data_IF_475784384052
#
_entry.id   IF_475784384052
#
_cell.length_a   1.000
_cell.length_b   1.000
_cell.length_c   1.000
_cell.angle_alpha   90.00
_cell.angle_beta   90.00
_cell.angle_gamma   90.00
#
_symmetry.space_group_name_H-M   'P 1'
#
loop_
_entity.id
_entity.type
_entity.pdbx_description
1 polymer ?
#
# COMPACT_ATOMS: atom_id res chain seq x y z
N UNK A 1 54.26 -11.43 -24.81
CA UNK A 1 53.06 -9.67 -24.92
C UNK A 1 52.49 -10.94 -25.91
N UNK A 2 51.10 -10.56 -25.69
CA UNK A 2 49.83 -11.21 -26.54
C UNK A 2 49.02 -12.60 -26.10
N UNK A 3 48.50 -12.58 -24.78
CA UNK A 3 47.35 -13.34 -23.98
C UNK A 3 46.64 -13.30 -23.17
N UNK A 4 46.45 -11.75 -22.64
CA UNK A 4 45.92 -11.63 -20.92
C UNK A 4 44.97 -10.43 -21.17
N UNK A 5 44.39 -9.98 -22.13
CA UNK A 5 43.96 -8.34 -22.40
C UNK A 5 42.08 -9.27 -23.09
N UNK A 6 41.64 -10.03 -22.83
CA UNK A 6 39.94 -10.29 -23.19
C UNK A 6 38.94 -10.68 -21.88
N UNK A 7 39.56 -10.96 -20.98
CA UNK A 7 38.73 -12.12 -19.90
C UNK A 7 37.96 -10.36 -19.64
N UNK A 8 37.87 -9.55 -19.23
CA UNK A 8 38.16 -8.10 -17.96
C UNK A 8 36.95 -7.30 -18.40
N UNK A 9 36.26 -7.28 -20.06
CA UNK A 9 35.30 -6.85 -20.26
C UNK A 9 33.98 -7.17 -20.46
N UNK A 10 34.16 -8.28 -19.78
CA UNK A 10 32.31 -9.09 -19.45
C UNK A 10 31.65 -8.88 -18.63
N UNK A 11 32.38 -9.13 -17.55
CA UNK A 11 32.22 -9.19 -15.82
C UNK A 11 32.17 -7.43 -15.42
N UNK A 12 32.90 -6.70 -15.98
CA UNK A 12 32.22 -4.65 -15.84
C UNK A 12 30.84 -4.48 -15.72
N UNK A 13 30.50 -5.32 -17.18
CA UNK A 13 29.35 -4.50 -17.76
C UNK A 13 27.81 -5.57 -16.63
N UNK A 14 28.25 -6.68 -16.17
CA UNK A 14 27.27 -7.31 -15.72
C UNK A 14 27.00 -6.77 -14.40
N UNK A 15 28.32 -6.41 -13.65
CA UNK A 15 28.78 -5.79 -11.92
C UNK A 15 28.02 -4.03 -12.55
N UNK A 16 27.97 -3.54 -13.48
CA UNK A 16 27.53 -2.15 -13.32
C UNK A 16 25.89 -2.42 -13.53
N UNK A 17 25.27 -3.29 -14.18
CA UNK A 17 23.93 -3.78 -14.25
C UNK A 17 23.40 -3.96 -12.66
N UNK A 18 24.10 -4.83 -12.41
CA UNK A 18 23.79 -5.27 -11.29
C UNK A 18 23.98 -4.33 -9.95
N UNK A 19 24.90 -3.55 -10.17
CA UNK A 19 24.93 -2.32 -9.41
C UNK A 19 23.91 -1.11 -9.35
N UNK A 20 23.43 -0.97 -10.70
CA UNK A 20 22.47 -0.18 -10.76
C UNK A 20 20.99 -0.76 -10.52
N UNK A 21 20.81 -2.01 -10.95
CA UNK A 21 19.63 -2.96 -10.64
C UNK A 21 19.44 -2.63 -8.56
N UNK A 22 20.30 -3.06 -7.83
CA UNK A 22 20.46 -2.99 -6.38
C UNK A 22 20.65 -1.03 -5.97
N UNK A 23 21.00 -0.63 -6.96
CA UNK A 23 20.62 1.26 -6.77
C UNK A 23 19.16 1.64 -7.12
N UNK A 24 18.62 1.00 -8.13
CA UNK A 24 17.26 1.18 -7.89
C UNK A 24 16.28 0.38 -6.86
N UNK A 25 16.76 -1.08 -6.18
CA UNK A 25 16.01 -1.30 -5.57
C UNK A 25 16.36 -0.29 -4.25
N UNK A 26 17.35 -0.01 -3.98
CA UNK A 26 17.57 0.60 -2.86
C UNK A 26 16.83 2.33 -2.89
N UNK A 27 16.93 3.08 -4.04
CA UNK A 27 15.70 3.68 -4.24
C UNK A 27 14.94 3.83 -4.24
N UNK A 28 14.27 2.78 -5.07
CA UNK A 28 12.75 2.21 -4.28
C UNK A 28 12.44 2.05 -2.85
N UNK A 29 13.52 1.29 -2.40
CA UNK A 29 13.51 0.91 -0.77
C UNK A 29 13.55 2.14 0.39
N UNK A 30 14.28 3.27 -0.42
CA UNK A 30 14.60 4.95 0.27
C UNK A 30 13.20 5.22 0.13
N UNK A 31 12.30 5.85 -1.19
CA UNK A 31 11.19 6.27 -1.37
C UNK A 31 10.24 5.63 -0.52
N UNK A 32 10.06 4.20 -0.63
CA UNK A 32 9.11 3.35 0.56
C UNK A 32 9.31 4.05 1.83
N UNK A 33 10.95 4.06 2.02
CA UNK A 33 10.75 4.21 3.52
C UNK A 33 10.95 5.97 3.92
N UNK A 34 11.00 7.10 3.31
CA UNK A 34 10.42 8.25 3.61
C UNK A 34 8.73 8.10 3.67
N UNK A 35 8.61 7.34 3.18
CA UNK A 35 6.68 7.51 3.67
C UNK A 35 6.11 7.03 4.66
N UNK A 36 7.17 6.56 5.73
CA UNK A 36 6.93 6.18 7.26
C UNK A 36 8.00 7.17 7.75
N UNK A 37 7.95 8.44 7.78
CA UNK A 37 8.42 9.40 8.51
C UNK A 37 7.49 9.88 8.98
N UNK A 38 6.92 9.37 9.95
CA UNK A 38 6.00 10.28 11.03
C UNK A 38 5.76 9.81 12.04
N UNK A 39 6.84 10.80 12.90
CA UNK A 39 6.99 10.37 14.46
C UNK A 39 7.67 9.74 14.82
N UNK A 40 8.69 9.77 15.80
CA UNK A 40 9.96 9.14 16.46
C UNK A 40 9.41 8.73 17.52
N UNK A 41 9.05 7.52 18.14
CA UNK A 41 8.75 7.12 19.56
C UNK A 41 9.74 5.30 19.90
N UNK A 42 10.85 5.81 20.49
CA UNK A 42 11.01 3.86 20.78
C UNK A 42 11.16 2.69 20.21
N UNK A 43 11.93 2.13 20.17
CA UNK A 43 12.18 0.49 20.12
C UNK A 43 11.25 0.07 20.07
N UNK A 44 10.48 -0.68 19.54
CA UNK A 44 9.68 -1.58 19.90
C UNK A 44 9.42 -2.56 18.54
N UNK A 45 9.44 -3.84 18.81
CA UNK A 45 8.82 -4.76 17.64
C UNK A 45 8.01 -4.45 16.61
N UNK A 46 9.09 -4.77 15.53
CA UNK A 46 8.03 -4.81 14.21
C UNK A 46 6.87 -6.05 14.80
N UNK A 47 5.60 -5.41 15.07
CA UNK A 47 4.36 -6.63 14.97
C UNK A 47 4.37 -6.74 13.81
N UNK A 48 3.98 -8.02 13.03
CA UNK A 48 3.38 -7.72 11.78
C UNK A 48 1.83 -7.76 12.13
N UNK A 49 1.64 -6.32 11.53
CA UNK A 49 0.49 -6.09 11.52
C UNK A 49 -0.68 -7.31 10.41
N UNK A 50 -1.42 -8.30 10.62
CA UNK A 50 -2.15 -9.50 10.02
C UNK A 50 -3.01 -8.57 8.96
N UNK A 51 -2.62 -9.26 7.80
CA UNK A 51 -3.64 -8.39 6.55
C UNK A 51 -5.15 -8.33 6.95
N UNK A 52 -5.50 -9.60 8.05
CA UNK A 52 -6.82 -9.93 8.23
C UNK A 52 -7.27 -7.92 8.77
N UNK A 53 -6.79 -7.94 9.58
CA UNK A 53 -6.98 -6.32 10.52
C UNK A 53 -7.20 -5.84 9.38
N UNK A 54 -6.53 -5.12 8.41
CA UNK A 54 -6.29 -4.04 7.51
C UNK A 54 -7.75 -4.37 7.07
N UNK A 55 -7.85 -5.51 5.92
CA UNK A 55 -9.18 -6.07 5.83
C UNK A 55 -10.52 -5.13 6.44
N UNK A 56 -10.45 -5.73 7.96
CA UNK A 56 -11.62 -5.53 8.58
C UNK A 56 -11.68 -4.29 9.24
N UNK A 57 -10.76 -3.96 9.16
CA UNK A 57 -10.63 -2.00 8.85
C UNK A 57 -11.74 -1.11 8.31
N UNK A 58 -10.98 -1.99 7.51
CA UNK A 58 -11.77 -1.48 5.16
C UNK A 58 -13.30 -1.35 5.51
N UNK A 59 -13.35 -2.26 5.89
CA UNK A 59 -14.95 -2.83 6.05
C UNK A 59 -15.87 -2.81 6.61
N UNK A 60 -15.08 -2.31 8.33
CA UNK A 60 -15.71 -1.59 9.30
C UNK A 60 -15.57 -0.62 8.75
N UNK A 61 -15.08 0.45 8.33
CA UNK A 61 -15.27 1.95 8.12
C UNK A 61 -16.06 2.02 6.79
N UNK A 62 -16.71 0.73 5.99
CA UNK A 62 -17.48 1.21 5.01
C UNK A 62 -19.01 1.37 5.51
N UNK A 63 -18.62 -0.15 6.37
CA UNK A 63 -20.19 -0.03 7.48
C UNK A 63 -20.56 0.77 7.84
N UNK A 64 -19.42 1.87 9.12
CA UNK A 64 -19.74 2.99 9.56
C UNK A 64 -20.16 4.22 8.64
N UNK A 65 -19.35 4.29 7.41
CA UNK A 65 -19.91 5.28 6.29
C UNK A 65 -21.30 4.45 5.98
N UNK A 66 -21.84 3.87 5.94
CA UNK A 66 -22.79 2.91 5.49
C UNK A 66 -24.11 3.39 6.43
N UNK A 67 -24.04 3.35 7.70
CA UNK A 67 -25.04 3.82 8.37
C UNK A 67 -25.05 4.76 8.62
N UNK A 68 -23.83 5.92 8.44
CA UNK A 68 -24.04 7.22 8.65
C UNK A 68 -24.61 8.12 7.40
N UNK A 69 -25.07 7.43 6.00
CA UNK A 69 -25.47 8.28 4.83
C UNK A 69 -26.93 7.29 4.67
N UNK A 70 -27.13 6.51 5.29
CA UNK A 70 -28.24 5.71 5.17
C UNK A 70 -29.31 6.58 6.25
N UNK A 71 -28.94 7.04 7.38
CA UNK A 71 -29.63 7.71 8.53
C UNK A 71 -29.97 9.86 7.96
N UNK A 72 -28.80 9.93 7.28
CA UNK A 72 -28.58 11.31 6.92
C UNK A 72 -29.68 11.61 5.08
N UNK A 73 -29.08 10.62 4.33
CA UNK A 73 -29.79 10.57 3.32
C UNK A 73 -30.92 9.97 3.05
N UNK A 74 -31.46 9.49 4.12
CA UNK A 74 -32.40 8.42 4.11
C UNK A 74 -32.57 7.48 2.59
N UNK A 75 -31.09 6.93 2.21
CA UNK A 75 -30.92 6.05 1.44
C UNK A 75 -31.17 4.49 1.94
N UNK A 76 -31.67 3.35 1.43
CA UNK A 76 -31.43 2.05 1.74
C UNK A 76 -30.13 2.05 2.31
N UNK A 77 -29.68 0.59 3.09
CA UNK A 77 -28.61 0.58 3.53
C UNK A 77 -27.33 -0.13 2.73
N UNK A 78 -27.89 -0.87 1.85
CA UNK A 78 -26.75 -1.30 0.47
C UNK A 78 -26.32 -0.22 -0.22
N UNK A 79 -27.50 0.60 -0.89
CA UNK A 79 -27.39 1.67 -1.85
C UNK A 79 -26.06 2.33 -1.07
N UNK A 80 -26.07 2.62 0.06
CA UNK A 80 -25.13 3.80 1.25
C UNK A 80 -23.74 2.68 0.99
N UNK A 81 -23.72 1.74 1.17
CA UNK A 81 -22.72 0.73 1.05
C UNK A 81 -21.77 0.69 -0.23
N UNK A 82 -22.95 0.93 -0.92
CA UNK A 82 -22.18 0.93 -2.32
C UNK A 82 -21.89 2.09 -2.39
N UNK A 83 -22.23 2.99 -2.46
CA UNK A 83 -21.82 4.38 -2.69
C UNK A 83 -20.15 4.61 -1.87
N UNK A 84 -20.40 4.26 -0.06
CA UNK A 84 -19.30 4.34 0.83
C UNK A 84 -18.12 3.45 -0.11
N UNK A 85 -18.29 2.09 -0.34
CA UNK A 85 -17.61 1.37 -1.71
C UNK A 85 -17.00 2.06 -2.74
N UNK A 86 -17.58 2.48 -3.79
CA UNK A 86 -16.98 3.32 -5.28
C UNK A 86 -16.53 4.31 -4.83
N UNK A 87 -16.73 4.99 -3.70
CA UNK A 87 -15.93 6.41 -3.55
C UNK A 87 -14.47 5.61 -2.87
N UNK A 88 -14.39 5.07 -2.02
CA UNK A 88 -13.45 4.89 -1.32
C UNK A 88 -12.39 3.64 -2.35
N UNK A 89 -13.18 3.08 -2.89
CA UNK A 89 -12.45 2.62 -3.84
C UNK A 89 -12.01 3.49 -5.19
N UNK A 90 -11.95 4.31 -5.14
CA UNK A 90 -11.80 5.58 -6.68
C UNK A 90 -12.59 5.37 -7.74
N UNK A 91 -13.32 4.72 -7.49
CA UNK A 91 -14.03 4.34 -9.10
C UNK A 91 -15.25 5.18 -9.09
N UNK A 92 -15.77 5.68 -8.42
CA UNK A 92 -16.63 7.05 -8.48
C UNK A 92 -17.41 6.88 -9.18
N UNK A 93 -18.18 6.23 -9.60
CA UNK A 93 -19.77 6.25 -11.03
C UNK A 93 -20.07 7.93 -10.59
N UNK A 94 -20.51 8.31 -9.19
CA UNK A 94 -21.16 9.30 -9.16
C UNK A 94 -22.63 9.24 -9.94
N UNK A 95 -23.05 7.72 -9.49
CA UNK A 95 -24.77 7.57 -9.54
C UNK A 95 -25.05 7.72 -8.40
N UNK A 96 -24.55 8.05 -7.35
CA UNK A 96 -24.75 8.41 -5.77
C UNK A 96 -23.81 9.76 -5.46
N UNK A 97 -24.78 10.62 -4.93
CA UNK A 97 -24.06 11.86 -4.74
C UNK A 97 -24.77 12.28 -3.21
N UNK A 98 -24.50 12.58 -2.20
CA UNK A 98 -25.05 13.32 -0.77
C UNK A 98 -25.43 14.78 -1.26
N UNK A 99 -26.61 15.10 -0.56
CA UNK A 99 -27.17 15.97 -0.84
C UNK A 99 -27.90 16.97 -2.57
N UNK A 100 -28.16 15.40 -2.80
CA UNK A 100 -29.06 15.47 -4.20
C UNK A 100 -30.79 15.51 -3.99
N UNK A 101 -30.73 14.40 -3.48
CA UNK A 101 -32.94 14.37 -2.60
C UNK A 101 -33.09 15.84 -1.27
N UNK A 102 -32.32 15.58 -0.41
CA UNK A 102 -32.53 16.56 1.06
C UNK A 102 -32.14 17.76 0.89
N UNK A 103 -32.38 19.22 0.38
CA UNK A 103 -32.38 20.21 0.15
C UNK A 103 -31.91 21.10 1.89
N UNK A 104 -32.85 20.83 2.64
CA UNK A 104 -32.79 21.21 4.06
C UNK A 104 -31.30 20.85 5.05
N UNK A 105 -30.36 19.83 4.72
CA UNK A 105 -29.15 19.31 5.25
C UNK A 105 -28.14 19.12 4.08
N UNK A 106 -28.45 19.68 3.20
CA UNK A 106 -27.61 19.81 2.19
C UNK A 106 -25.33 19.90 2.25
N UNK A 107 -25.65 20.94 3.40
CA UNK A 107 -24.57 21.29 3.29
C UNK A 107 -23.68 20.48 4.43
N UNK A 108 -24.22 19.72 5.35
CA UNK A 108 -23.87 19.06 6.20
C UNK A 108 -23.78 17.59 5.53
N UNK A 109 -24.48 16.89 4.39
CA UNK A 109 -24.47 15.79 3.91
C UNK A 109 -22.88 15.90 2.83
N UNK A 110 -22.89 17.34 2.34
CA UNK A 110 -21.62 17.51 2.14
C UNK A 110 -20.26 17.58 3.04
N UNK A 111 -20.44 18.21 3.93
CA UNK A 111 -19.39 18.17 4.81
C UNK A 111 -18.94 17.07 5.38
N UNK A 112 -19.58 15.82 5.66
CA UNK A 112 -19.70 14.81 6.18
C UNK A 112 -19.24 13.62 5.41
N UNK A 113 -19.52 13.87 3.75
CA UNK A 113 -18.70 13.13 2.35
C UNK A 113 -17.35 13.72 2.61
N UNK A 114 -17.22 14.67 2.39
CA UNK A 114 -15.60 15.49 2.72
C UNK A 114 -14.57 14.93 3.71
N UNK A 115 -15.40 14.71 5.34
CA UNK A 115 -14.45 14.17 6.14
C UNK A 115 -14.40 12.81 6.06
N UNK A 116 -15.58 11.92 5.72
CA UNK A 116 -15.73 10.54 5.33
C UNK A 116 -14.60 10.34 4.41
N UNK A 117 -14.35 11.30 3.28
CA UNK A 117 -13.71 10.77 1.93
C UNK A 117 -11.69 10.75 2.61
N UNK A 118 -11.60 12.36 3.06
CA UNK A 118 -10.38 12.90 4.29
C UNK A 118 -9.75 11.44 5.39
N UNK A 119 -10.87 11.02 6.04
CA UNK A 119 -10.37 10.01 6.92
C UNK A 119 -10.33 8.63 5.85
N UNK A 120 -11.03 8.31 5.29
CA UNK A 120 -11.28 7.14 4.11
C UNK A 120 -9.74 6.82 3.09
N UNK A 121 -9.37 8.04 2.85
CA UNK A 121 -8.11 8.01 2.43
C UNK A 121 -6.89 8.10 2.11
N UNK A 122 -6.89 8.50 3.92
CA UNK A 122 -6.06 8.58 4.94
C UNK A 122 -5.83 6.46 5.81
N UNK A 123 -6.74 6.45 6.28
CA UNK A 123 -6.83 5.08 6.32
C UNK A 123 -6.67 3.95 5.19
N UNK A 124 -6.96 4.10 3.68
CA UNK A 124 -6.48 3.63 2.78
C UNK A 124 -4.88 3.30 2.44
N UNK A 125 -4.35 4.83 2.61
CA UNK A 125 -2.91 4.61 2.51
C UNK A 125 -2.08 4.24 3.25
N UNK A 126 -2.48 4.19 4.76
CA UNK A 126 -2.02 2.89 5.70
C UNK A 126 -2.63 1.93 5.72
N UNK A 127 -3.14 1.50 5.37
CA UNK A 127 -3.97 0.21 4.92
C UNK A 127 -2.63 -0.34 3.83
N UNK A 128 -2.41 0.31 2.51
CA UNK A 128 -1.76 0.00 1.47
C UNK A 128 -0.70 0.05 1.68
N UNK A 129 0.14 1.22 2.57
CA UNK A 129 1.58 0.38 3.46
C UNK A 129 1.77 -0.39 3.79
N UNK A 130 0.60 -1.06 5.17
CA UNK A 130 0.84 -2.56 5.47
C UNK A 130 0.42 -3.87 4.82
N UNK A 131 -0.43 -3.63 3.31
CA UNK A 131 -0.36 -5.04 2.75
C UNK A 131 1.02 -4.67 1.72
N UNK A 132 1.38 -3.55 1.39
CA UNK A 132 3.08 -3.94 0.33
C UNK A 132 3.73 -4.12 1.32
N UNK A 133 4.53 -3.94 2.43
CA UNK A 133 5.58 -4.48 3.48
C UNK A 133 5.36 -6.01 3.84
N UNK A 134 4.16 -6.62 3.94
CA UNK A 134 3.76 -7.97 3.68
C UNK A 134 4.00 -8.75 2.73
N UNK A 135 3.31 -7.65 1.67
CA UNK A 135 3.74 -8.60 0.02
C UNK A 135 5.41 -8.75 -0.05
N UNK A 136 5.75 -7.70 0.55
CA UNK A 136 7.27 -7.84 -0.01
C UNK A 136 8.12 -8.86 0.80
N UNK A 137 7.73 -8.86 2.02
CA UNK A 137 7.89 -10.20 3.04
C UNK A 137 7.60 -11.26 2.10
N UNK A 138 5.91 -11.84 1.79
CA UNK A 138 5.64 -12.59 1.15
C UNK A 138 6.87 -13.24 -0.33
N UNK A 139 6.75 -12.30 -0.85
CA UNK A 139 7.56 -12.04 -2.13
C UNK A 139 9.31 -12.89 -1.83
N UNK A 140 9.84 -11.94 -0.84
CA UNK A 140 11.29 -12.47 -0.44
C UNK A 140 11.30 -13.99 -0.13
N UNK A 141 9.96 -14.56 0.72
CA UNK A 141 10.22 -15.88 1.36
C UNK A 141 9.62 -16.90 0.44
N UNK A 142 9.27 -16.38 -0.88
CA UNK A 142 8.99 -17.08 -2.06
C UNK A 142 10.48 -16.85 -3.07
N UNK A 143 10.46 -15.91 -3.16
CA UNK A 143 11.96 -16.37 -3.66
C UNK A 143 13.08 -16.82 -3.43
N UNK A 144 13.21 -17.03 -1.65
CA UNK A 144 14.12 -17.76 -1.50
C UNK A 144 13.83 -19.17 -1.23
N UNK A 145 12.07 -19.85 -1.43
CA UNK A 145 12.12 -21.00 -1.90
C UNK A 145 12.06 -21.63 -3.38
N UNK A 146 12.07 -20.41 -4.24
CA UNK A 146 12.41 -20.51 -5.70
C UNK A 146 13.60 -20.93 -6.17
N UNK A 147 14.79 -20.79 -4.90
CA UNK A 147 16.47 -20.62 -5.66
C UNK A 147 16.92 -19.60 -6.24
N UNK A 148 15.94 -18.65 -6.48
CA UNK A 148 16.66 -17.66 -7.49
C UNK A 148 17.78 -17.07 -7.17
N UNK A 149 17.46 -16.57 -6.02
CA UNK A 149 18.76 -15.68 -4.89
C UNK A 149 19.52 -17.41 -4.26
N UNK A 150 20.17 -17.43 -4.96
CA UNK A 150 21.55 -18.46 -4.72
C UNK A 150 22.66 -17.28 -3.79
N UNK A 151 22.48 -17.48 -2.46
CA UNK A 151 23.79 -16.82 -1.74
C UNK A 151 24.94 -17.56 -2.44
N UNK A 152 26.03 -16.43 -3.59
CA UNK A 152 27.11 -17.22 -3.76
C UNK A 152 27.47 -18.20 -2.46
N UNK A 153 27.68 -19.28 -2.94
CA UNK A 153 28.74 -20.24 -1.85
C UNK A 153 30.10 -19.60 -1.24
N UNK A 154 30.12 -19.73 0.00
CA UNK A 154 31.27 -20.60 0.73
C UNK A 154 32.64 -20.20 0.14
N UNK A 155 33.38 -19.35 0.29
CA UNK A 155 34.88 -19.06 0.12
C UNK A 155 35.01 -17.94 1.21
N UNK A 156 35.39 -18.93 2.43
CA UNK A 156 36.68 -19.33 3.36
C UNK A 156 36.33 -20.35 4.04
N UNK A 157 38.00 -21.57 4.19
CA UNK A 157 37.99 -22.42 5.20
C UNK A 157 38.03 -23.40 4.21
N UNK A 158 39.25 -23.82 3.74
CA UNK A 158 39.95 -25.04 3.58
C UNK A 158 41.11 -24.82 2.32
#
# INVERSE_FOLDING_TARGET
MLSLKSAGASSTSRLSRLREEYLIDELDYEEYAVGSSGDGTRADRTRPVPIWLCVFLVVSYIFGGAFLFSEWENWPFLDSAYFCFITLTTIGFGDFVPAQRVKDNAEVSIALCSLYLLFGIALLAMSFNLVQEEVISSVKSVAKRLGIIKEEEDEEDD
#
